data_IF_624502750500
#
_entry.id   IF_624502750500
#
_cell.length_a   1.000
_cell.length_b   1.000
_cell.length_c   1.000
_cell.angle_alpha   90.00
_cell.angle_beta   90.00
_cell.angle_gamma   90.00
#
_symmetry.space_group_name_H-M   'P 1'
#
loop_
_entity.id
_entity.type
_entity.pdbx_description
1 polymer ?
#
# COMPACT_ATOMS: atom_id res chain seq x y z
N UNK A 1 -8.96 -10.04 -10.26
CA UNK A 1 -8.87 -8.89 -9.20
C UNK A 1 -10.40 -9.05 -9.26
N UNK A 2 -11.74 -9.88 -8.39
CA UNK A 2 -12.96 -9.65 -9.07
C UNK A 2 -13.60 -8.30 -7.96
N UNK A 3 -12.60 -7.91 -7.45
CA UNK A 3 -13.55 -6.44 -6.77
C UNK A 3 -13.15 -5.13 -7.76
N UNK A 4 -13.67 -4.62 -8.57
CA UNK A 4 -13.94 -3.54 -9.44
C UNK A 4 -13.06 -1.89 -8.91
N UNK A 5 -12.38 -2.38 -7.67
CA UNK A 5 -11.70 -1.48 -7.19
C UNK A 5 -10.72 -1.52 -7.00
N UNK A 6 -9.79 -0.53 -7.90
CA UNK A 6 -7.91 -0.37 -8.20
C UNK A 6 -7.95 0.28 -6.47
N UNK A 7 -6.74 -0.37 -5.61
CA UNK A 7 -6.21 0.68 -4.42
C UNK A 7 -5.25 0.94 -4.55
N UNK A 8 -4.66 1.53 -4.32
CA UNK A 8 -2.96 2.02 -5.16
C UNK A 8 -2.63 3.72 -3.94
N UNK A 9 -1.25 3.13 -3.74
CA UNK A 9 -0.75 4.52 -3.07
C UNK A 9 0.29 5.43 -3.58
N UNK A 10 -0.35 6.77 -4.00
CA UNK A 10 -0.21 7.62 -5.10
C UNK A 10 0.57 8.89 -4.66
N UNK A 11 1.48 9.04 -5.28
CA UNK A 11 2.41 10.12 -4.80
C UNK A 11 1.71 11.32 -4.83
N UNK A 12 1.52 12.66 -4.41
CA UNK A 12 1.63 14.12 -4.75
C UNK A 12 1.83 14.83 -5.64
N UNK A 13 2.72 13.52 -6.64
CA UNK A 13 3.52 14.19 -8.14
C UNK A 13 2.50 13.46 -9.25
N UNK A 14 1.35 12.54 -8.36
CA UNK A 14 0.55 12.18 -9.64
C UNK A 14 0.43 10.53 -9.57
N UNK A 15 2.08 10.02 -9.49
CA UNK A 15 2.72 8.85 -10.38
C UNK A 15 1.74 7.61 -8.69
N UNK A 16 1.18 6.40 -9.78
CA UNK A 16 0.87 5.02 -9.04
C UNK A 16 1.93 4.53 -8.07
N UNK A 17 2.86 4.97 -6.68
CA UNK A 17 4.14 4.08 -6.57
C UNK A 17 3.86 2.34 -5.93
N UNK A 18 2.63 1.94 -5.44
CA UNK A 18 2.70 0.74 -4.78
C UNK A 18 0.59 0.63 -5.48
N UNK A 19 0.92 -0.75 -5.84
CA UNK A 19 -0.28 -1.52 -5.88
C UNK A 19 -0.73 -1.82 -4.43
N UNK A 20 -2.05 -1.81 -3.87
CA UNK A 20 -2.49 -2.32 -2.53
C UNK A 20 -3.05 -3.83 -2.75
N UNK A 21 -2.48 -5.07 -2.07
CA UNK A 21 -2.87 -6.51 -2.22
C UNK A 21 -3.86 -6.33 -0.66
N UNK A 22 -4.51 -7.30 -0.80
CA UNK A 22 -5.21 -7.80 0.65
C UNK A 22 -4.34 -7.89 1.88
N UNK A 23 -3.56 -8.29 1.65
CA UNK A 23 -2.45 -9.13 2.58
C UNK A 23 -1.77 -6.87 2.75
N UNK A 24 -1.83 -6.15 2.29
CA UNK A 24 -0.97 -4.64 2.48
C UNK A 24 -1.67 -4.10 3.89
N UNK A 25 -0.28 -3.67 4.62
CA UNK A 25 -0.59 -3.16 5.89
C UNK A 25 -1.49 -1.77 5.57
N UNK A 26 -1.70 -1.50 6.63
CA UNK A 26 -2.38 -0.19 7.25
C UNK A 26 -1.68 -0.14 8.09
N UNK A 27 -1.78 1.81 8.39
CA UNK A 27 -0.88 2.12 9.42
C UNK A 27 -1.60 1.74 10.74
N UNK A 28 -2.96 1.61 11.17
CA UNK A 28 -3.51 0.87 12.45
C UNK A 28 -2.80 -0.40 12.31
N UNK A 29 -1.97 -0.95 11.86
CA UNK A 29 -1.05 -2.27 11.99
C UNK A 29 -2.35 -3.58 11.46
N UNK A 30 -3.26 -3.51 10.37
CA UNK A 30 -3.77 -4.39 10.84
C UNK A 30 -4.04 -4.55 8.84
N UNK A 31 -4.30 -5.11 7.79
CA UNK A 31 -4.21 -5.75 6.56
C UNK A 31 -5.65 -4.88 5.86
N UNK A 32 -5.37 -4.98 4.92
CA UNK A 32 -6.59 -4.54 3.90
C UNK A 32 -7.53 -4.99 3.72
N UNK A 33 -7.32 -6.66 4.09
CA UNK A 33 -8.63 -7.49 3.65
C UNK A 33 -9.52 -7.08 5.11
N UNK A 34 -8.76 -6.88 5.96
CA UNK A 34 -9.34 -6.08 7.60
C UNK A 34 -10.44 -5.14 7.88
N UNK A 35 -10.01 -4.46 6.21
CA UNK A 35 -10.98 -3.00 6.16
C UNK A 35 -11.87 -3.04 5.16
N UNK A 36 -13.38 -2.37 5.03
CA UNK A 36 -14.71 -2.66 4.47
C UNK A 36 -14.88 -0.94 4.66
N UNK A 37 -15.69 -0.96 2.86
CA UNK A 37 -16.84 0.22 2.78
C UNK A 37 -18.01 -0.16 3.24
N UNK A 38 -17.99 1.11 4.45
CA UNK A 38 -19.77 1.31 5.07
C UNK A 38 -20.77 1.25 4.03
N UNK A 39 -20.09 1.75 2.64
CA UNK A 39 -21.36 2.00 1.43
C UNK A 39 -20.78 1.67 0.68
N UNK A 40 -21.42 1.36 -0.67
CA UNK A 40 -20.77 1.79 -2.04
C UNK A 40 -20.18 3.28 -2.52
N UNK A 41 -20.42 4.21 -2.06
CA UNK A 41 -20.29 5.59 -1.98
C UNK A 41 -19.30 5.95 -1.45
N UNK A 42 -19.24 5.36 0.09
CA UNK A 42 -17.56 5.49 1.13
C UNK A 42 -16.67 5.85 -0.17
N UNK A 43 -15.73 6.68 0.41
CA UNK A 43 -14.34 6.65 -0.59
C UNK A 43 -13.16 5.99 -0.04
N UNK A 44 -13.18 5.52 1.33
CA UNK A 44 -12.09 5.06 2.11
C UNK A 44 -12.70 3.79 2.95
N UNK A 45 -12.22 2.63 2.91
CA UNK A 45 -13.10 1.63 3.80
C UNK A 45 -12.29 1.67 4.68
N UNK A 46 -12.91 1.15 6.65
CA UNK A 46 -12.98 1.47 7.54
C UNK A 46 -12.36 0.21 8.11
N UNK A 47 -11.49 -0.26 9.28
CA UNK A 47 -10.82 -0.78 10.14
C UNK A 47 -11.79 -1.61 10.80
N UNK A 48 -12.69 -3.08 10.68
CA UNK A 48 -13.45 -3.78 11.63
C UNK A 48 -13.02 -4.30 12.95
N UNK A 49 -11.54 -4.00 13.22
CA UNK A 49 -10.64 -4.46 14.62
C UNK A 49 -10.01 -3.17 15.35
N UNK A 50 -10.50 -1.68 14.78
CA UNK A 50 -10.23 -0.73 15.35
C UNK A 50 -10.37 0.56 15.08
N UNK A 51 -10.23 1.90 16.06
CA UNK A 51 -10.76 2.58 15.60
C UNK A 51 -10.40 3.83 14.39
N UNK A 52 -9.91 3.32 13.29
CA UNK A 52 -9.21 3.79 12.16
C UNK A 52 -9.92 3.74 11.16
N UNK A 53 -9.96 4.98 10.93
CA UNK A 53 -11.13 5.32 9.55
C UNK A 53 -11.15 5.91 8.52
N UNK A 54 -10.08 5.36 7.93
CA UNK A 54 -9.85 5.04 6.97
C UNK A 54 -8.30 3.99 6.58
N UNK A 55 -8.21 2.90 5.75
CA UNK A 55 -6.83 2.58 4.96
C UNK A 55 -5.92 3.44 4.81
N UNK A 56 -5.13 3.60 5.15
CA UNK A 56 -3.67 4.15 4.88
C UNK A 56 -2.87 3.12 4.47
N UNK A 57 -1.83 2.48 3.62
CA UNK A 57 -0.89 1.93 3.31
C UNK A 57 0.26 2.57 4.18
N UNK A 58 1.01 1.37 4.82
CA UNK A 58 2.71 1.78 5.17
C UNK A 58 3.08 0.43 4.58
N UNK A 59 4.24 1.04 4.30
CA UNK A 59 5.17 -0.27 4.00
C UNK A 59 5.24 -1.17 4.87
N UNK A 60 5.42 -2.54 4.62
CA UNK A 60 5.30 -3.97 5.84
C UNK A 60 6.23 -4.35 5.54
N UNK A 61 7.59 -4.31 4.74
CA UNK A 61 9.05 -5.17 4.83
C UNK A 61 9.81 -4.00 4.57
N UNK A 62 11.17 -4.25 4.88
CA UNK A 62 12.63 -3.23 5.10
C UNK A 62 12.57 -2.68 3.36
N UNK A 63 12.38 -3.78 2.38
CA UNK A 63 12.77 -4.06 1.01
C UNK A 63 11.92 -3.02 0.36
N UNK A 64 10.69 -2.53 1.28
CA UNK A 64 9.69 -1.68 -0.04
C UNK A 64 10.14 -0.33 0.57
N UNK A 65 11.36 -0.05 0.83
CA UNK A 65 11.62 1.28 1.50
C UNK A 65 13.26 1.88 1.71
N UNK A 66 13.92 0.99 0.92
CA UNK A 66 15.06 0.76 0.16
C UNK A 66 16.12 0.13 1.72
N UNK A 67 15.62 -0.46 2.71
CA UNK A 67 16.30 -0.87 3.48
C UNK A 67 16.69 -2.57 3.01
N UNK A 68 16.91 -3.19 2.00
CA UNK A 68 17.21 -4.69 1.99
C UNK A 68 18.25 -4.77 2.26
N UNK A 69 19.09 -4.41 3.02
CA UNK A 69 20.32 -5.00 3.84
C UNK A 69 19.96 -5.48 5.63
N UNK A 70 18.86 -4.95 5.96
CA UNK A 70 18.27 -5.30 7.43
C UNK A 70 17.69 -6.78 7.29
N UNK A 71 17.14 -7.55 6.44
CA UNK A 71 17.18 -8.66 6.50
C UNK A 71 18.52 -9.94 6.44
N UNK A 72 19.46 -8.71 6.03
CA UNK A 72 20.94 -9.89 6.11
C UNK A 72 21.59 -9.64 7.49
N UNK A 73 21.28 -9.01 8.52
CA UNK A 73 21.57 -8.47 9.95
C UNK A 73 21.26 -10.04 10.67
N UNK A 74 22.37 -10.92 11.51
CA UNK A 74 22.23 -11.78 12.23
C UNK A 74 21.04 -11.11 13.45
N UNK A 75 20.02 -12.08 13.33
CA UNK A 75 18.77 -11.88 14.40
C UNK A 75 17.34 -11.38 13.84
N UNK A 76 17.92 -10.60 12.95
CA UNK A 76 16.77 -9.75 12.25
C UNK A 76 15.49 -10.42 12.24
N UNK A 77 14.38 -10.04 12.50
CA UNK A 77 13.26 -10.04 12.45
C UNK A 77 12.34 -9.79 11.55
N UNK A 78 11.66 -10.48 10.33
CA UNK A 78 11.26 -9.24 9.45
C UNK A 78 9.06 -9.11 10.32
N UNK A 79 8.83 -9.91 10.76
CA UNK A 79 7.58 -9.72 11.25
C UNK A 79 7.39 -8.57 12.09
N UNK A 80 8.55 -8.01 12.93
CA UNK A 80 8.48 -7.31 14.18
C UNK A 80 9.03 -5.99 13.43
N UNK A 81 9.33 -5.65 12.23
CA UNK A 81 9.57 -4.73 11.61
C UNK A 81 8.51 -3.78 11.78
N UNK A 82 8.71 -2.31 11.58
CA UNK A 82 7.84 -1.40 11.20
C UNK A 82 8.06 -0.01 10.80
N UNK A 83 7.85 0.53 9.75
CA UNK A 83 8.46 1.47 9.27
C UNK A 83 8.24 2.62 9.98
N UNK A 84 9.63 3.34 10.02
CA UNK A 84 9.84 4.32 11.28
C UNK A 84 9.26 5.56 10.93
N UNK A 85 9.59 6.40 11.73
CA UNK A 85 8.96 7.96 11.80
C UNK A 85 10.55 8.30 11.99
N UNK A 86 10.83 9.50 12.19
CA UNK A 86 11.91 10.77 12.43
C UNK A 86 12.22 10.89 13.95
N UNK A 87 11.01 10.46 14.71
CA UNK A 87 11.31 10.18 15.79
C UNK A 87 11.80 9.01 16.18
N UNK A 88 11.80 7.65 15.69
CA UNK A 88 12.74 6.36 15.78
C UNK A 88 11.60 5.25 16.23
N UNK A 89 10.70 5.95 16.50
CA UNK A 89 9.13 5.22 16.92
C UNK A 89 8.76 4.34 15.25
N UNK A 90 8.05 3.32 15.90
CA UNK A 90 7.25 2.62 14.63
C UNK A 90 5.93 3.07 14.23
N UNK A 91 5.38 3.49 12.95
CA UNK A 91 4.17 3.32 12.82
C UNK A 91 3.08 3.36 13.91
N UNK A 92 3.37 1.90 14.25
CA UNK A 92 2.23 1.82 15.13
C UNK A 92 1.98 1.92 16.66
N UNK A 93 2.80 2.86 16.57
CA UNK A 93 3.25 3.36 18.18
C UNK A 93 2.51 4.98 18.15
N UNK A 94 1.83 5.27 16.58
CA UNK A 94 1.17 6.70 16.12
C UNK A 94 -0.05 6.05 16.52
N UNK A 95 -0.96 7.16 16.71
CA UNK A 95 -2.28 7.12 16.53
C UNK A 95 -2.87 7.08 15.25
N UNK A 96 -3.41 6.25 14.87
CA UNK A 96 -3.75 5.63 13.09
C UNK A 96 -4.42 6.95 12.69
N UNK A 97 -5.65 7.71 13.47
CA UNK A 97 -6.16 9.05 12.83
C UNK A 97 -5.27 10.15 12.98
N UNK A 98 -5.03 10.76 13.91
CA UNK A 98 -4.18 12.05 14.35
C UNK A 98 -2.79 11.93 13.96
N UNK A 99 -1.73 10.60 13.59
CA UNK A 99 -0.98 10.17 13.83
C UNK A 99 0.03 10.98 14.94
N UNK A 100 -0.55 11.23 15.70
CA UNK A 100 0.57 11.60 16.84
C UNK A 100 1.13 10.35 17.95
N UNK A 101 2.77 10.71 18.11
CA UNK A 101 3.18 9.86 18.63
C UNK A 101 2.98 10.20 20.09
N UNK A 102 3.39 8.97 20.84
CA UNK A 102 3.30 8.86 22.54
C UNK A 102 4.86 9.94 22.85
N UNK A 103 5.76 10.12 22.13
CA UNK A 103 6.62 11.23 22.31
C UNK A 103 6.57 12.54 22.09
N UNK A 104 5.30 12.51 21.92
CA UNK A 104 5.23 14.26 21.50
C UNK A 104 5.48 14.92 20.01
N UNK A 105 5.54 13.42 19.36
CA UNK A 105 5.78 13.53 17.98
C UNK A 105 4.04 14.42 17.32
N UNK A 106 3.96 15.08 16.93
CA UNK A 106 2.41 15.65 16.55
C UNK A 106 2.34 15.01 15.14
N UNK A 107 2.78 14.67 14.00
CA UNK A 107 2.98 14.07 12.84
C UNK A 107 3.57 12.58 12.50
N UNK A 108 3.67 12.06 12.00
CA UNK A 108 4.15 11.02 11.59
C UNK A 108 5.39 11.48 10.01
N UNK A 109 6.23 10.89 10.17
CA UNK A 109 7.16 11.93 8.98
C UNK A 109 7.85 10.34 8.94
N UNK A 110 8.11 9.55 7.64
CA UNK A 110 9.12 9.01 7.53
C UNK A 110 10.57 9.44 7.71
N UNK A 111 11.02 8.67 8.29
CA UNK A 111 12.66 8.41 8.00
C UNK A 111 13.05 7.43 6.95
N UNK A 112 12.10 6.97 5.87
CA UNK A 112 12.69 6.50 4.53
C UNK A 112 12.15 7.92 3.45
N UNK A 113 12.01 6.91 2.03
CA UNK A 113 11.65 7.72 1.04
C UNK A 113 11.13 6.04 0.14
N UNK A 114 10.11 6.81 -0.55
CA UNK A 114 9.28 5.74 -1.74
C UNK A 114 10.52 5.81 -2.56
N UNK A 115 10.82 4.29 -2.75
CA UNK A 115 11.67 3.52 -3.67
C UNK A 115 11.11 3.53 -5.21
N UNK A 116 9.92 4.71 -5.75
CA UNK A 116 9.60 4.27 -6.97
C UNK A 116 9.34 6.22 -7.42
N UNK A 117 9.48 7.21 -5.97
CA UNK A 117 9.64 8.51 -6.76
C UNK A 117 10.07 9.55 -5.74
N UNK A 118 10.83 9.31 -4.95
CA UNK A 118 11.90 9.80 -3.74
C UNK A 118 11.39 10.42 -2.65
N UNK A 119 9.77 10.70 -2.48
CA UNK A 119 9.31 11.29 -1.50
C UNK A 119 8.97 10.77 -0.84
N UNK A 120 8.54 11.07 0.20
CA UNK A 120 8.26 10.93 1.66
C UNK A 120 6.93 9.93 1.83
N UNK A 121 6.57 9.25 3.06
CA UNK A 121 5.60 8.75 2.94
C UNK A 121 4.23 9.62 2.98
N UNK A 122 4.51 10.88 4.20
CA UNK A 122 3.40 11.77 4.04
C UNK A 122 3.36 12.77 2.44
N UNK A 123 3.85 12.51 1.71
CA UNK A 123 3.79 13.31 0.10
C UNK A 123 2.61 11.98 -0.30
N UNK A 124 1.85 10.87 0.36
CA UNK A 124 1.51 9.86 -0.88
C UNK A 124 -0.05 9.87 0.29
N UNK A 125 -0.93 9.55 -0.72
CA UNK A 125 -2.14 9.31 -0.05
C UNK A 125 -2.88 7.69 -0.52
N UNK A 126 -3.40 7.05 -0.38
CA UNK A 126 -4.14 5.70 -0.59
C UNK A 126 -5.49 5.98 -1.52
N UNK A 127 -5.25 5.50 -2.37
CA UNK A 127 -6.81 6.21 -3.30
C UNK A 127 -7.19 5.04 -3.66
N UNK A 128 -8.62 5.11 -4.02
CA UNK A 128 -9.29 3.62 -4.10
C UNK A 128 -10.50 4.03 -5.38
N UNK A 129 -10.18 3.54 -6.42
CA UNK A 129 -10.75 3.81 -7.95
C UNK A 129 -11.41 2.86 -8.44
N UNK A 130 -12.64 3.30 -8.73
CA UNK A 130 -13.37 2.59 -9.80
C UNK A 130 -12.53 2.68 -11.48
N UNK A 131 -13.27 1.50 -11.86
CA UNK A 131 -12.52 1.18 -13.53
C UNK A 131 -12.46 2.57 -14.39
N UNK A 132 -14.08 2.99 -14.35
CA UNK A 132 -14.29 4.12 -14.93
C UNK A 132 -13.28 5.50 -14.62
N UNK A 133 -13.44 5.53 -13.67
CA UNK A 133 -12.76 6.65 -12.79
C UNK A 133 -11.24 6.93 -13.15
N UNK A 134 -10.84 5.57 -13.09
CA UNK A 134 -9.36 5.74 -13.84
C UNK A 134 -9.17 5.50 -15.18
N UNK A 135 -10.20 5.38 -16.12
CA UNK A 135 -10.26 5.57 -17.31
C UNK A 135 -10.46 6.95 -17.79
N UNK A 136 -11.36 7.54 -16.87
CA UNK A 136 -11.64 9.28 -17.48
C UNK A 136 -10.24 9.86 -16.17
N UNK A 137 -9.52 9.48 -15.87
CA UNK A 137 -8.66 9.93 -15.66
C UNK A 137 -6.82 9.38 -16.31
N UNK A 138 -7.10 8.77 -17.57
CA UNK A 138 -5.97 8.04 -18.39
C UNK A 138 -5.29 7.27 -17.99
N UNK A 139 -6.15 6.34 -17.10
CA UNK A 139 -5.16 4.99 -15.73
C UNK A 139 -5.06 4.49 -16.36
N UNK A 140 -4.07 2.85 -15.84
CA UNK A 140 -4.35 2.01 -16.48
C UNK A 140 -5.32 0.96 -15.89
N UNK A 141 -5.98 0.05 -16.55
CA UNK A 141 -6.94 -0.68 -16.04
C UNK A 141 -6.67 -2.07 -16.23
N UNK A 142 -7.47 -3.21 -15.69
CA UNK A 142 -7.48 -4.49 -16.01
C UNK A 142 -5.82 -4.74 -16.32
N UNK A 143 -5.31 -5.52 -17.21
CA UNK A 143 -4.30 -6.29 -17.76
C UNK A 143 -2.99 -5.55 -17.68
N UNK A 144 -3.12 -4.12 -17.84
CA UNK A 144 -2.83 -2.79 -18.22
C UNK A 144 -2.18 -2.17 -16.86
N UNK A 145 -2.92 -2.82 -15.28
CA UNK A 145 -3.05 -2.79 -14.55
C UNK A 145 -1.98 -3.50 -13.86
N UNK A 146 -1.71 -4.38 -14.48
CA UNK A 146 -0.74 -5.65 -13.88
C UNK A 146 0.21 -5.61 -13.35
N UNK A 147 1.53 -6.37 -12.88
CA UNK A 147 2.90 -5.66 -12.57
C UNK A 147 3.33 -6.33 -14.19
N UNK A 148 4.48 -6.05 -14.12
CA UNK A 148 5.49 -6.04 -15.51
C UNK A 148 4.12 -6.19 -17.15
N UNK A 149 3.13 -5.47 -17.10
CA UNK A 149 2.27 -4.98 -18.20
C UNK A 149 3.29 -4.69 -19.65
N UNK A 150 4.15 -4.27 -19.42
CA UNK A 150 5.09 -3.50 -20.45
C UNK A 150 6.05 -4.54 -20.83
N UNK A 151 5.78 -5.57 -20.31
CA UNK A 151 7.44 -6.72 -20.43
C UNK A 151 6.49 -8.30 -19.82
N UNK A 152 5.72 -8.76 -20.96
CA UNK A 152 4.92 -9.87 -21.25
C UNK A 152 6.11 -11.44 -20.81
N UNK A 153 7.49 -11.33 -21.54
CA UNK A 153 8.13 -12.38 -21.00
C UNK A 153 8.78 -12.28 -19.87
N UNK A 154 8.68 -11.38 -18.92
CA UNK A 154 9.55 -11.43 -17.64
C UNK A 154 7.78 -11.13 -16.52
N UNK A 155 7.01 -11.15 -17.37
CA UNK A 155 5.67 -11.40 -16.50
C UNK A 155 5.31 -12.80 -16.43
N UNK A 156 5.75 -13.59 -17.53
CA UNK A 156 5.27 -15.04 -17.73
C UNK A 156 6.00 -15.72 -16.36
N UNK A 157 7.55 -15.02 -16.38
CA UNK A 157 8.54 -15.44 -15.72
C UNK A 157 7.87 -15.54 -14.25
N UNK A 158 7.81 -14.70 -13.79
CA UNK A 158 7.42 -14.39 -12.22
C UNK A 158 6.17 -14.68 -12.06
N UNK A 159 5.04 -14.63 -12.96
CA UNK A 159 3.61 -14.94 -12.49
C UNK A 159 3.15 -16.35 -13.25
N UNK A 160 4.08 -17.47 -13.28
CA UNK A 160 3.68 -18.62 -14.78
C UNK A 160 2.23 -19.16 -14.15
N UNK A 161 1.66 -19.58 -15.31
CA UNK A 161 0.09 -20.06 -15.09
C UNK A 161 -1.38 -18.99 -15.15
N UNK A 162 -0.75 -17.69 -14.31
CA UNK A 162 -2.46 -17.04 -14.01
C UNK A 162 -3.00 -16.39 -15.57
N UNK A 163 -2.21 -16.98 -16.97
CA UNK A 163 -3.02 -16.67 -18.02
C UNK A 163 -4.33 -17.69 -18.79
N UNK A 164 -4.33 -18.88 -17.64
CA UNK A 164 -5.20 -19.83 -17.60
C UNK A 164 -7.12 -19.68 -17.28
N UNK A 165 -7.52 -18.28 -16.85
CA UNK A 165 -9.15 -18.22 -16.70
C UNK A 165 -9.74 -17.52 -17.70
N UNK A 166 -9.48 -17.31 -19.15
CA UNK A 166 -10.40 -16.97 -20.09
C UNK A 166 -10.83 -18.06 -20.88
N UNK A 167 -12.38 -18.40 -20.74
CA UNK A 167 -12.87 -18.98 -21.74
C UNK A 167 -13.18 -20.55 -21.73
N UNK A 168 -14.30 -20.63 -20.93
CA UNK A 168 -14.82 -22.62 -20.80
C UNK A 168 -16.31 -21.90 -21.38
N UNK A 169 -16.86 -22.10 -22.50
CA UNK A 169 -18.29 -21.68 -22.70
C UNK A 169 -19.30 -22.37 -21.71
#
# INVERSE_FOLDING_TARGET
>A
METGIYAVWRSSKGGDCTRIAPSARCFCNHSYADHFFVSPKAPYPICKACSCRAFAFVPSRPEEVGEWWLPRRKGFNVHTWRAKCRCGHGHDEHDPNARRCRCGCSMFQSNFACLVCDLKWEDHETVFESATERLMAGRPVGEDFRPLADDSAIRELVFPGEHGAAAVD
#
